data_IF_256435754562
#
_entry.id   IF_256435754562
#
_cell.length_a   1.000
_cell.length_b   1.000
_cell.length_c   1.000
_cell.angle_alpha   90.00
_cell.angle_beta   90.00
_cell.angle_gamma   90.00
#
_symmetry.space_group_name_H-M   'P 1'
#
loop_
_entity.id
_entity.type
_entity.pdbx_description
1 polymer ?
#
# COMPACT_ATOMS: atom_id res chain seq x y z
N UNK A 1 -15.56 0.02 -6.53
CA UNK A 1 -14.80 -1.36 -6.47
C UNK A 1 -14.53 -1.54 -4.88
N UNK A 2 -14.60 -3.36 -4.92
CA UNK A 2 -15.32 -4.27 -3.43
C UNK A 2 -13.79 -3.56 -2.46
N UNK A 3 -13.19 -2.91 -2.46
CA UNK A 3 -11.98 -3.18 -1.65
C UNK A 3 -12.57 -2.03 -0.98
N UNK A 4 -12.32 -0.53 -1.94
CA UNK A 4 -12.64 0.62 -1.29
C UNK A 4 -14.22 0.35 -0.40
N UNK A 5 -14.87 0.10 -0.57
CA UNK A 5 -16.48 -0.31 0.21
C UNK A 5 -16.20 -1.21 1.41
N UNK A 6 -15.23 -2.42 1.08
CA UNK A 6 -15.08 -3.00 2.41
C UNK A 6 -13.71 -2.15 3.37
N UNK A 7 -13.56 -1.53 2.99
CA UNK A 7 -12.35 -0.89 4.06
C UNK A 7 -13.23 0.23 4.56
N UNK A 8 -14.13 1.35 3.73
CA UNK A 8 -15.32 1.94 4.22
C UNK A 8 -15.83 1.45 5.12
N UNK A 9 -16.74 0.00 5.03
CA UNK A 9 -17.45 -0.45 6.04
C UNK A 9 -16.45 -0.37 7.41
N UNK A 10 -15.01 -0.94 7.25
CA UNK A 10 -14.68 -1.08 8.43
C UNK A 10 -13.63 -0.37 9.06
N UNK A 11 -14.60 1.20 9.09
CA UNK A 11 -14.07 2.29 9.33
C UNK A 11 -13.14 3.07 8.16
N UNK A 12 -12.46 2.57 7.46
CA UNK A 12 -11.16 3.34 6.66
C UNK A 12 -12.05 3.86 5.81
N UNK A 13 -12.39 5.51 5.85
CA UNK A 13 -13.22 6.38 5.12
C UNK A 13 -12.50 7.41 4.45
N UNK A 14 -11.56 7.88 4.94
CA UNK A 14 -10.29 9.15 3.81
C UNK A 14 -10.13 8.05 2.97
N UNK A 15 -10.22 7.60 1.92
CA UNK A 15 -9.35 7.22 1.60
C UNK A 15 -8.62 7.45 -0.12
N UNK A 16 -7.92 7.46 -0.59
CA UNK A 16 -7.46 7.98 -1.91
C UNK A 16 -6.76 7.29 -2.65
N UNK A 17 -7.20 7.12 -4.45
CA UNK A 17 -7.38 5.84 -4.75
C UNK A 17 -7.22 6.47 -6.23
N UNK A 18 -6.14 5.43 -7.07
CA UNK A 18 -4.95 6.09 -7.79
C UNK A 18 -4.91 4.86 -9.05
N UNK A 19 -5.38 4.68 -10.25
CA UNK A 19 -5.12 3.82 -11.48
C UNK A 19 -3.81 3.14 -11.85
N UNK A 20 -2.83 4.31 -11.31
CA UNK A 20 -0.99 3.67 -11.73
C UNK A 20 -0.13 3.74 -10.48
N UNK A 21 0.57 3.00 -10.61
CA UNK A 21 2.03 3.78 -9.40
C UNK A 21 2.54 4.75 -9.78
N UNK A 22 2.39 5.25 -11.11
CA UNK A 22 2.89 6.70 -11.20
C UNK A 22 2.01 8.15 -10.39
N UNK A 23 0.69 7.93 -11.03
CA UNK A 23 -0.07 8.59 -10.39
C UNK A 23 -0.06 8.69 -9.18
N UNK A 24 -0.03 7.38 -8.10
CA UNK A 24 0.40 6.67 -6.61
C UNK A 24 1.49 7.68 -6.37
N UNK A 25 2.15 7.24 -7.06
CA UNK A 25 3.69 8.00 -6.48
C UNK A 25 4.00 9.91 -6.60
N UNK A 26 2.99 10.41 -7.63
CA UNK A 26 2.92 11.79 -7.69
C UNK A 26 2.31 12.60 -6.94
N UNK A 27 1.07 11.55 -6.39
CA UNK A 27 0.29 11.68 -5.24
C UNK A 27 1.14 11.95 -4.07
N UNK A 28 1.79 10.64 -3.59
CA UNK A 28 2.56 10.65 -2.48
C UNK A 28 3.98 12.18 -2.01
N UNK A 29 4.53 12.23 -2.99
CA UNK A 29 5.16 13.20 -3.51
C UNK A 29 4.83 14.72 -2.68
N UNK A 30 3.66 14.98 -3.72
CA UNK A 30 2.66 15.85 -3.04
C UNK A 30 2.61 16.11 -1.81
N UNK A 31 1.96 15.35 -1.29
CA UNK A 31 1.93 15.36 0.18
C UNK A 31 2.80 15.43 1.03
N UNK A 32 4.06 14.64 0.66
CA UNK A 32 5.57 14.62 1.50
C UNK A 32 6.16 16.24 1.35
N UNK A 33 5.49 16.62 0.09
CA UNK A 33 5.98 18.38 -0.26
C UNK A 33 5.07 19.49 0.48
N UNK A 34 4.04 18.87 1.23
CA UNK A 34 3.27 19.92 2.43
C UNK A 34 3.92 19.74 3.75
N UNK A 35 4.16 18.34 3.80
CA UNK A 35 4.47 18.07 5.02
C UNK A 35 4.19 17.61 5.70
N UNK A 36 4.94 16.69 7.06
CA UNK A 36 3.55 16.19 7.95
C UNK A 36 3.29 14.85 7.50
N UNK A 37 3.61 14.16 6.70
CA UNK A 37 3.26 13.11 5.31
C UNK A 37 2.80 12.21 6.51
N UNK A 38 3.34 11.66 7.36
CA UNK A 38 3.34 10.40 8.33
C UNK A 38 1.75 10.68 8.82
N UNK A 39 1.22 12.04 9.54
CA UNK A 39 -0.10 12.41 9.85
C UNK A 39 -1.38 12.72 9.09
N UNK A 40 -0.88 12.37 7.42
CA UNK A 40 -1.81 12.51 6.49
C UNK A 40 -2.05 11.02 5.89
N UNK A 41 -1.01 10.37 5.63
CA UNK A 41 -0.99 8.73 5.36
C UNK A 41 -1.00 8.04 5.62
N UNK A 42 -1.62 7.51 6.31
CA UNK A 42 -1.65 5.62 7.68
C UNK A 42 -0.62 4.52 6.65
N UNK A 43 -1.18 4.19 5.64
CA UNK A 43 -1.13 2.89 5.10
C UNK A 43 -0.96 3.02 2.96
N UNK A 44 0.06 2.24 2.69
CA UNK A 44 -0.47 2.32 0.85
C UNK A 44 -0.48 0.93 0.54
N UNK A 45 -2.03 0.43 -0.14
CA UNK A 45 -2.04 -0.52 -0.27
C UNK A 45 -2.32 -0.93 -1.64
N UNK A 46 -1.14 -1.82 -2.57
CA UNK A 46 -0.58 -1.72 -3.89
C UNK A 46 -1.08 -3.04 -4.28
N UNK A 47 -0.77 -2.97 -5.30
CA UNK A 47 -1.41 -4.23 -6.31
C UNK A 47 0.03 -4.53 -7.30
N UNK A 48 0.43 -5.30 -7.81
CA UNK A 48 2.00 -5.61 -8.59
C UNK A 48 1.84 -5.12 -10.17
N UNK A 49 0.56 -5.56 -10.68
CA UNK A 49 0.40 -5.70 -12.15
C UNK A 49 -0.28 -3.97 -11.68
N UNK A 50 0.46 -2.76 -12.27
CA UNK A 50 -0.23 -1.31 -12.58
C UNK A 50 0.34 -0.93 -13.79
N UNK A 51 -0.18 -0.21 -14.73
CA UNK A 51 0.39 0.97 -15.69
C UNK A 51 1.60 1.50 -14.72
N UNK A 52 2.88 2.00 -15.80
CA UNK A 52 3.60 3.22 -15.66
C UNK A 52 4.59 2.76 -14.33
N UNK A 53 4.04 2.64 -13.64
CA UNK A 53 5.06 1.76 -12.46
C UNK A 53 4.09 0.65 -11.83
N UNK A 54 5.06 -0.25 -11.54
CA UNK A 54 4.32 -1.63 -10.59
C UNK A 54 4.33 -1.44 -9.37
N UNK A 55 3.63 -2.37 -8.38
CA UNK A 55 3.33 -1.97 -7.00
C UNK A 55 5.13 -2.32 -6.61
N UNK A 56 6.07 -3.30 -7.05
CA UNK A 56 7.28 -3.48 -6.66
C UNK A 56 8.17 -1.91 -6.46
N UNK A 57 8.35 -1.62 -7.62
CA UNK A 57 8.44 0.04 -7.92
C UNK A 57 7.97 0.66 -7.13
N UNK A 58 6.85 0.82 -6.60
CA UNK A 58 6.14 1.79 -5.49
C UNK A 58 6.80 1.62 -4.19
N UNK A 59 6.60 0.42 -4.08
CA UNK A 59 7.15 0.18 -2.33
C UNK A 59 9.00 0.36 -2.59
N UNK A 60 9.98 0.28 -3.26
CA UNK A 60 10.73 0.27 -3.15
C UNK A 60 11.23 1.94 -3.26
N UNK A 61 10.42 2.89 -3.96
CA UNK A 61 10.41 3.94 -3.86
C UNK A 61 9.98 4.71 -2.46
N UNK A 62 8.93 4.14 -2.12
CA UNK A 62 8.77 4.81 -0.75
C UNK A 62 9.40 3.94 0.41
N UNK A 63 9.62 2.76 0.26
CA UNK A 63 10.86 2.53 1.69
C UNK A 63 12.38 2.94 1.49
N UNK A 64 12.73 3.03 0.15
CA UNK A 64 14.17 3.90 -0.02
C UNK A 64 13.73 5.37 0.08
N UNK A 65 12.96 6.28 1.00
CA UNK A 65 12.76 7.52 1.20
C UNK A 65 12.93 7.40 2.71
N UNK A 66 13.47 8.54 3.48
CA UNK A 66 14.03 8.28 4.86
C UNK A 66 12.19 8.98 5.58
N UNK A 67 11.57 9.59 4.79
CA UNK A 67 10.84 10.28 5.77
C UNK A 67 9.20 9.56 5.35
N UNK A 68 9.35 8.42 4.20
CA UNK A 68 7.80 7.58 4.01
C UNK A 68 8.26 5.78 4.15
N UNK A 69 9.53 5.75 4.90
CA UNK A 69 9.64 4.51 4.64
C UNK A 69 9.12 3.86 5.74
N UNK A 70 8.53 4.43 6.62
CA UNK A 70 7.55 4.30 8.06
C UNK A 70 6.65 4.17 7.59
N UNK A 71 5.94 4.42 6.77
CA UNK A 71 4.83 4.75 6.46
C UNK A 71 4.51 2.44 5.61
N UNK A 72 3.31 1.65 6.51
CA UNK A 72 3.52 0.28 5.84
C UNK A 72 2.45 0.24 4.49
N UNK A 73 3.16 -0.41 4.00
CA UNK A 73 2.84 -0.58 2.36
C UNK A 73 2.04 -2.46 2.46
N UNK A 74 1.22 -2.55 1.90
CA UNK A 74 0.31 -3.68 1.86
C UNK A 74 0.85 -4.16 0.51
N UNK A 75 1.08 -5.39 -0.34
CA UNK A 75 1.04 -5.46 -1.48
C UNK A 75 -0.51 -6.27 -1.61
N UNK A 76 -1.38 -5.92 -2.40
CA UNK A 76 -2.25 -7.04 -2.42
C UNK A 76 -2.87 -7.22 -3.70
N UNK A 77 -2.14 -8.50 -4.45
CA UNK A 77 -2.59 -8.65 -5.70
C UNK A 77 -2.76 -10.85 -6.19
N UNK A 78 -3.21 -10.52 -7.22
CA UNK A 78 -3.84 -11.73 -7.55
C UNK A 78 -2.59 -12.75 -7.76
N UNK A 79 -1.06 -11.79 -8.40
CA UNK A 79 0.35 -12.45 -8.72
C UNK A 79 0.96 -12.84 -7.94
N UNK A 80 0.87 -13.55 -6.68
CA UNK A 80 1.38 -13.85 -5.46
C UNK A 80 2.20 -16.03 -6.01
N UNK A 81 3.31 -15.58 -6.15
CA UNK A 81 3.94 -16.56 -6.05
C UNK A 81 5.22 -16.74 -5.40
N UNK A 82 5.91 -17.20 -4.94
CA UNK A 82 6.98 -17.61 -4.29
C UNK A 82 8.32 -16.86 -4.74
N UNK A 83 8.17 -16.15 -5.82
CA UNK A 83 9.07 -15.46 -6.55
C UNK A 83 8.66 -14.25 -6.00
N UNK A 84 7.85 -13.48 -6.09
CA UNK A 84 6.91 -12.06 -6.57
C UNK A 84 7.08 -11.88 -4.54
N UNK A 85 6.91 -12.92 -3.59
CA UNK A 85 6.72 -12.61 -2.52
C UNK A 85 7.93 -12.76 -2.03
N UNK A 86 9.06 -13.37 -2.34
CA UNK A 86 10.67 -13.04 -1.68
C UNK A 86 10.99 -10.95 -2.39
N UNK A 87 11.06 -11.00 -3.77
CA UNK A 87 10.90 -9.92 -4.18
C UNK A 87 10.53 -8.82 -3.06
N UNK A 88 9.07 -8.60 -2.75
CA UNK A 88 8.64 -8.18 -2.13
C UNK A 88 9.12 -7.96 -0.48
N UNK A 89 9.61 -8.94 0.11
CA UNK A 89 9.87 -8.38 1.03
C UNK A 89 11.62 -7.99 0.81
N UNK A 90 12.09 -8.35 0.05
CA UNK A 90 13.10 -7.86 0.20
C UNK A 90 13.40 -5.79 -0.36
N UNK A 91 11.98 -5.43 -0.57
CA UNK A 91 12.06 -4.34 -0.97
C UNK A 91 11.07 -3.93 0.05
N UNK A 92 10.82 -4.72 0.63
CA UNK A 92 10.73 -3.76 2.60
C UNK A 92 9.02 -3.93 2.58
N UNK A 93 8.01 -4.59 1.89
CA UNK A 93 6.81 -4.56 2.46
C UNK A 93 6.56 -4.73 3.45
N UNK A 94 5.39 -4.59 4.20
CA UNK A 94 5.23 -4.57 5.49
C UNK A 94 4.48 -6.07 5.42
N UNK A 95 3.58 -6.72 4.40
CA UNK A 95 2.30 -7.69 4.08
C UNK A 95 2.26 -7.90 2.91
N UNK A 96 1.85 -8.89 2.39
CA UNK A 96 1.90 -9.12 1.21
C UNK A 96 0.78 -9.94 1.34
N UNK A 97 -0.65 -9.89 0.43
CA UNK A 97 -1.90 -10.79 0.69
C UNK A 97 -1.88 -11.00 -0.67
N UNK A 98 -3.39 -12.16 -1.31
CA UNK A 98 -3.37 -13.11 -2.51
C UNK A 98 -5.25 -12.46 -2.75
N UNK A 99 -5.26 -11.47 -4.23
CA UNK A 99 -6.86 -11.18 -4.16
C UNK A 99 -7.25 -12.90 -4.29
N UNK A 100 -8.72 -12.63 -3.67
CA UNK A 100 -9.30 -11.49 -3.16
C UNK A 100 -9.77 -11.88 -1.52
N UNK A 101 -8.82 -12.17 -1.05
CA UNK A 101 -9.08 -12.40 0.28
C UNK A 101 -8.39 -10.88 1.42
N UNK A 102 -9.96 -9.95 0.83
CA UNK A 102 -10.34 -9.08 1.17
C UNK A 102 -10.19 -8.65 3.35
N UNK A 103 -11.16 -9.90 3.81
CA UNK A 103 -10.73 -9.95 5.00
C UNK A 103 -9.32 -10.20 5.71
N UNK A 104 -8.35 -10.27 5.11
CA UNK A 104 -6.74 -10.86 5.46
C UNK A 104 -6.42 -9.53 5.39
N UNK A 105 -6.50 -8.49 4.51
CA UNK A 105 -6.67 -7.63 3.82
C UNK A 105 -7.09 -6.31 5.46
N UNK A 106 -8.12 -6.53 5.60
CA UNK A 106 -8.50 -5.44 6.93
C UNK A 106 -7.91 -6.03 7.84
N UNK A 107 -7.34 -7.03 8.34
CA UNK A 107 -6.77 -7.38 9.87
C UNK A 107 -5.12 -7.22 9.19
N UNK A 108 -4.91 -7.53 8.21
CA UNK A 108 -3.74 -6.96 8.33
C UNK A 108 -3.52 -5.36 8.04
N UNK A 109 -4.26 -4.28 8.15
CA UNK A 109 -4.57 -3.00 8.12
C UNK A 109 -4.25 -2.88 9.80
N UNK A 110 -5.39 -3.10 10.26
CA UNK A 110 -5.51 -2.74 11.68
C UNK A 110 -4.49 -3.52 12.53
N UNK A 111 -3.76 -4.43 11.93
CA UNK A 111 -2.67 -5.13 13.05
C UNK A 111 -1.38 -4.33 12.53
N UNK A 112 -1.25 -3.55 11.35
CA UNK A 112 -0.25 -2.69 11.19
C UNK A 112 -0.37 -1.34 11.53
N UNK A 113 -1.33 -0.69 11.20
CA UNK A 113 -1.86 0.66 12.22
C UNK A 113 -2.26 0.63 13.75
N UNK A 114 -1.77 -0.53 14.32
CA UNK A 114 -1.71 -1.15 16.04
C UNK A 114 -3.57 -0.71 16.57
N UNK A 115 -4.31 -1.23 16.10
CA UNK A 115 -5.65 -0.77 16.14
C UNK A 115 -6.02 -2.10 16.83
N UNK A 116 -6.46 -2.30 17.92
CA UNK A 116 -6.38 -3.44 18.69
C UNK A 116 -8.09 -3.44 18.73
#
# INVERSE_FOLDING_TARGET
>A
PLITECLKKSGYTNLIVEENGQEAWDVIKAMQAKGDITKHLDCIITDIEMPLMDGHRLTKLVKSDSELRDIPVIIFSSLVNEEMRKKGEQLGADAQLTKPEIGKLVEAIDKLLDKA
#
